data_IF_656910628709
#
_entry.id   IF_656910628709
#
_cell.length_a   1.000
_cell.length_b   1.000
_cell.length_c   1.000
_cell.angle_alpha   90.00
_cell.angle_beta   90.00
_cell.angle_gamma   90.00
#
_symmetry.space_group_name_H-M   'P 1'
#
loop_
_entity.id
_entity.type
_entity.pdbx_description
1 polymer ?
#
# COMPACT_ATOMS: atom_id res chain seq x y z
N UNK A 1 11.91 7.01 13.34
CA UNK A 1 11.01 6.28 13.67
C UNK A 1 11.34 5.35 14.33
N UNK A 2 12.32 4.49 14.24
CA UNK A 2 13.21 3.34 15.10
C UNK A 2 13.70 3.99 16.51
N UNK A 3 14.48 5.07 16.48
CA UNK A 3 15.38 5.65 17.35
C UNK A 3 14.36 6.70 18.50
N UNK A 4 13.48 7.40 17.13
CA UNK A 4 11.98 7.88 18.22
C UNK A 4 10.96 7.30 18.93
N UNK A 5 11.40 5.32 18.53
CA UNK A 5 10.57 4.70 19.55
C UNK A 5 11.81 4.36 20.79
N UNK A 6 12.68 4.00 20.88
CA UNK A 6 13.78 4.27 21.79
C UNK A 6 13.97 4.92 22.87
N UNK A 7 13.65 6.13 22.11
CA UNK A 7 14.01 7.57 22.90
C UNK A 7 12.35 7.74 24.23
N UNK A 8 11.23 6.81 23.61
CA UNK A 8 10.20 6.98 23.98
C UNK A 8 9.10 8.10 23.59
N UNK A 9 9.26 8.40 22.63
CA UNK A 9 8.78 9.78 22.08
C UNK A 9 7.62 8.88 20.95
N UNK A 10 7.25 7.79 21.05
CA UNK A 10 6.49 6.78 20.34
C UNK A 10 5.27 5.98 21.01
N UNK A 11 3.72 6.92 20.74
CA UNK A 11 2.96 5.79 21.40
C UNK A 11 2.84 4.52 20.42
N UNK A 12 2.84 3.26 20.30
CA UNK A 12 2.45 1.97 19.61
C UNK A 12 1.00 1.77 20.10
N UNK A 13 0.21 1.23 19.04
CA UNK A 13 -1.15 0.94 19.25
C UNK A 13 -0.86 -0.68 18.30
N UNK A 14 -0.86 -1.75 19.28
CA UNK A 14 -1.09 -3.11 18.50
C UNK A 14 -2.24 -3.22 17.59
N UNK A 15 -2.31 -3.65 16.44
CA UNK A 15 -3.87 -3.66 15.87
C UNK A 15 -2.99 -4.53 14.58
N UNK A 16 -3.96 -5.19 13.74
CA UNK A 16 -3.57 -6.19 12.56
C UNK A 16 -4.21 -4.72 11.74
N UNK A 17 -3.08 -4.63 10.33
CA UNK A 17 -3.51 -3.47 9.09
C UNK A 17 -5.30 -3.77 8.77
N UNK A 18 -5.47 -4.73 8.61
CA UNK A 18 -6.84 -5.59 8.12
C UNK A 18 -8.37 -4.76 9.48
N UNK A 19 -7.86 -4.39 10.46
CA UNK A 19 -9.12 -3.98 11.88
C UNK A 19 -8.68 -2.16 11.58
N UNK A 20 -7.72 -1.50 11.10
CA UNK A 20 -7.61 -0.37 10.85
C UNK A 20 -8.86 0.56 10.22
N UNK A 21 -9.67 0.02 9.35
CA UNK A 21 -10.83 0.56 9.05
C UNK A 21 -12.19 0.58 10.00
N UNK A 22 -11.97 -0.66 10.87
CA UNK A 22 -12.78 -0.74 12.20
C UNK A 22 -12.69 0.11 13.53
N UNK A 23 -11.24 0.47 13.80
CA UNK A 23 -10.55 1.35 14.56
C UNK A 23 -11.30 2.85 14.72
N UNK A 24 -11.40 3.47 13.17
CA UNK A 24 -11.57 4.26 12.36
C UNK A 24 -12.98 4.37 12.54
N UNK A 25 -13.70 3.63 11.73
CA UNK A 25 -15.61 3.64 11.88
C UNK A 25 -16.01 3.58 13.54
N UNK A 26 -15.67 3.06 14.03
CA UNK A 26 -15.81 2.98 15.35
C UNK A 26 -15.29 3.96 16.75
N UNK A 27 -14.82 4.93 15.63
CA UNK A 27 -14.06 6.03 16.46
C UNK A 27 -13.22 5.37 17.60
N UNK A 28 -12.68 4.58 17.59
CA UNK A 28 -11.58 4.44 18.85
C UNK A 28 -10.18 4.67 18.22
N UNK A 29 -10.10 5.43 17.06
CA UNK A 29 -9.02 5.71 17.08
C UNK A 29 -9.73 7.05 16.13
N UNK A 30 -9.71 8.25 16.71
CA UNK A 30 -10.30 9.41 16.06
C UNK A 30 -9.68 10.48 14.46
N UNK A 31 -9.81 10.34 14.05
CA UNK A 31 -9.64 10.95 12.73
C UNK A 31 -10.14 12.61 12.79
N UNK A 32 -9.34 13.45 13.05
CA UNK A 32 -9.78 15.21 12.57
C UNK A 32 -9.36 15.38 11.05
N UNK A 33 -8.00 14.79 10.38
CA UNK A 33 -7.68 15.07 9.22
C UNK A 33 -7.15 14.71 8.78
N UNK A 34 -7.10 13.66 7.17
CA UNK A 34 -6.99 12.86 6.04
C UNK A 34 -6.08 14.21 5.21
N UNK A 35 -4.51 13.70 5.43
CA UNK A 35 -3.29 14.35 4.50
C UNK A 35 -3.26 13.04 3.58
N UNK A 36 -3.57 12.88 2.37
CA UNK A 36 -3.62 12.17 1.26
C UNK A 36 -3.06 12.69 -0.13
N UNK A 37 -2.34 12.16 -0.91
CA UNK A 37 -1.85 12.59 -2.61
C UNK A 37 -3.19 11.43 -3.21
N UNK A 38 -3.24 12.58 -4.36
CA UNK A 38 -4.21 12.24 -5.26
C UNK A 38 -4.01 11.96 -7.12
N UNK A 39 -4.22 11.67 -8.10
CA UNK A 39 -4.41 12.12 -9.09
C UNK A 39 -4.80 13.04 -9.44
N UNK A 40 -4.77 13.98 -10.58
CA UNK A 40 -5.46 14.42 -11.26
C UNK A 40 -7.20 14.15 -11.13
N UNK A 41 -8.44 15.14 -11.35
CA UNK A 41 -9.39 14.59 -11.29
C UNK A 41 -9.58 14.17 -12.87
N UNK A 42 -10.48 13.25 -13.26
CA UNK A 42 -10.99 13.32 -14.62
C UNK A 42 -11.99 14.24 -14.57
N UNK A 43 -12.64 13.80 -16.16
CA UNK A 43 -13.80 14.90 -16.73
C UNK A 43 -14.93 14.11 -15.97
N UNK A 44 -15.30 13.13 -14.72
CA UNK A 44 -15.97 12.88 -14.09
C UNK A 44 -16.15 13.59 -12.47
N UNK A 45 -15.27 14.45 -12.59
CA UNK A 45 -14.65 14.82 -11.30
C UNK A 45 -14.12 13.63 -9.63
N UNK A 46 -13.47 12.83 -10.50
CA UNK A 46 -12.91 11.86 -9.66
C UNK A 46 -11.42 11.16 -9.91
N UNK A 47 -10.99 11.57 -8.81
CA UNK A 47 -9.62 11.51 -8.60
C UNK A 47 -9.13 9.99 -8.15
N UNK A 48 -7.95 9.42 -7.98
CA UNK A 48 -7.58 8.17 -7.44
C UNK A 48 -6.39 8.56 -6.17
N UNK A 49 -6.86 7.94 -5.27
CA UNK A 49 -5.96 7.40 -4.40
C UNK A 49 -3.96 6.76 -4.77
N UNK A 50 -4.56 6.26 -5.78
CA UNK A 50 -2.92 5.56 -6.61
C UNK A 50 -2.45 4.80 -5.77
N UNK A 51 -1.11 5.06 -5.78
CA UNK A 51 -0.49 3.97 -5.11
C UNK A 51 -0.63 3.19 -3.47
N UNK A 52 -1.56 3.89 -2.69
CA UNK A 52 -2.01 3.54 -1.68
C UNK A 52 -3.24 3.57 -1.48
N UNK A 53 -3.97 2.66 -0.93
CA UNK A 53 -5.55 2.42 -1.14
C UNK A 53 -5.81 1.86 0.85
N UNK A 54 -4.37 1.01 0.96
CA UNK A 54 -5.22 0.48 2.47
C UNK A 54 -5.60 1.28 3.58
N UNK A 55 -4.94 2.16 4.29
CA UNK A 55 -5.24 2.97 5.41
C UNK A 55 -5.67 3.99 5.04
N UNK A 56 -5.55 4.52 3.94
CA UNK A 56 -5.83 5.93 3.05
C UNK A 56 -7.43 5.90 2.68
N UNK A 57 -8.08 5.01 2.39
CA UNK A 57 -9.36 4.67 2.19
C UNK A 57 -10.36 4.47 3.27
N UNK A 58 -10.05 4.01 3.52
CA UNK A 58 -11.37 4.08 5.29
C UNK A 58 -10.71 5.29 6.17
N UNK A 59 -9.49 6.02 5.78
CA UNK A 59 -8.91 7.87 6.84
C UNK A 59 -9.69 8.85 5.81
N UNK A 60 -9.81 8.60 4.91
CA UNK A 60 -10.61 9.69 3.62
C UNK A 60 -12.18 9.09 4.25
N UNK A 61 -12.59 8.22 4.38
CA UNK A 61 -13.83 8.06 4.73
C UNK A 61 -14.27 8.41 5.99
N UNK A 62 -13.82 8.58 7.16
CA UNK A 62 -13.68 8.67 8.44
C UNK A 62 -13.12 9.67 9.18
N UNK A 63 -12.40 10.72 8.62
CA UNK A 63 -12.02 11.82 8.76
C UNK A 63 -12.67 13.14 8.58
N UNK A 64 -12.75 14.27 9.69
CA UNK A 64 -13.80 15.19 9.51
C UNK A 64 -13.23 16.55 8.46
N UNK A 65 -12.02 16.21 8.28
CA UNK A 65 -11.44 17.34 6.82
C UNK A 65 -10.61 16.32 5.62
N UNK A 66 -10.33 16.74 5.12
CA UNK A 66 -9.44 16.23 3.81
C UNK A 66 -8.93 16.97 2.88
N UNK A 67 -7.40 17.06 3.20
CA UNK A 67 -6.38 17.76 2.54
C UNK A 67 -6.13 16.81 1.68
N UNK A 68 -6.36 17.23 0.23
CA UNK A 68 -5.75 16.25 -0.71
C UNK A 68 -4.70 17.01 -1.93
N UNK A 69 -3.58 16.63 -2.05
CA UNK A 69 -2.19 17.06 -2.79
C UNK A 69 -2.74 16.40 -4.20
N UNK A 70 -2.97 17.00 -5.13
CA UNK A 70 -3.32 16.79 -6.34
C UNK A 70 -1.41 17.14 -7.28
N UNK A 71 -1.10 15.71 -7.48
CA UNK A 71 -0.53 14.94 -8.15
C UNK A 71 -0.22 14.68 -9.27
N UNK A 72 -0.08 15.23 -10.53
CA UNK A 72 0.15 14.40 -11.78
C UNK A 72 0.92 13.07 -12.26
N UNK A 73 1.58 12.98 -11.03
CA UNK A 73 2.87 11.55 -11.18
C UNK A 73 1.71 10.28 -10.72
N UNK A 74 1.06 10.84 -9.56
CA UNK A 74 0.05 9.66 -8.97
C UNK A 74 -0.55 9.21 -10.37
N UNK A 75 -0.52 7.61 -10.38
CA UNK A 75 -0.71 6.77 -11.12
C UNK A 75 -2.64 6.94 -10.72
N UNK A 76 -3.25 6.30 -11.55
CA UNK A 76 -4.77 6.15 -11.77
C UNK A 76 -5.03 4.86 -11.81
N UNK A 77 -4.87 4.00 -10.57
CA UNK A 77 -5.14 2.86 -10.07
C UNK A 77 -6.64 2.36 -9.81
N UNK A 78 -7.34 1.21 -10.78
CA UNK A 78 -8.06 0.68 -10.67
C UNK A 78 -8.87 0.23 -8.97
N UNK A 79 -10.02 0.12 -8.94
CA UNK A 79 -10.77 -0.63 -7.75
C UNK A 79 -11.37 0.22 -7.10
N UNK A 80 -11.34 0.09 -5.61
CA UNK A 80 -11.92 1.33 -4.98
C UNK A 80 -10.86 2.14 -4.64
N UNK A 81 -10.28 2.80 -5.71
CA UNK A 81 -9.21 4.11 -5.36
C UNK A 81 -9.48 5.11 -5.36
N UNK A 82 -10.99 5.66 -5.36
CA UNK A 82 -11.52 6.77 -6.51
C UNK A 82 -12.18 7.39 -5.03
N UNK A 83 -11.93 8.78 -4.99
CA UNK A 83 -12.82 9.66 -4.30
C UNK A 83 -13.05 11.12 -5.26
N UNK A 84 -14.36 11.45 -5.00
CA UNK A 84 -15.19 12.30 -6.11
C UNK A 84 -14.41 13.71 -5.36
N UNK A 85 -14.04 14.58 -6.01
CA UNK A 85 -13.74 16.47 -6.33
C UNK A 85 -14.45 17.10 -4.47
N UNK A 86 -15.77 16.42 -4.53
CA UNK A 86 -17.01 16.81 -3.43
C UNK A 86 -16.29 16.25 -1.87
N UNK A 87 -15.96 15.60 -2.03
CA UNK A 87 -15.62 14.69 -0.97
C UNK A 87 -14.28 14.89 -0.38
N UNK A 88 -13.73 16.11 -1.06
CA UNK A 88 -12.43 17.09 -0.47
C UNK A 88 -12.45 18.36 0.06
N UNK A 89 -12.07 18.48 1.00
CA UNK A 89 -12.53 19.96 1.79
C UNK A 89 -11.31 20.85 0.88
N UNK A 90 -9.95 20.41 0.90
CA UNK A 90 -9.07 21.16 0.36
C UNK A 90 -8.33 20.35 -1.05
N UNK A 91 -8.31 21.19 -2.47
CA UNK A 91 -7.45 20.40 -2.92
C UNK A 91 -5.81 21.36 -3.26
N UNK A 92 -4.58 20.81 -3.18
CA UNK A 92 -3.60 21.38 -3.40
C UNK A 92 -2.84 21.20 -4.61
N UNK A 93 -2.84 21.69 -5.51
CA UNK A 93 -1.77 21.24 -6.84
C UNK A 93 -0.42 21.25 -6.48
N UNK A 94 0.30 20.19 -6.10
CA UNK A 94 1.38 19.95 -6.11
C UNK A 94 2.50 18.51 -6.77
N UNK A 95 2.95 18.79 -8.26
CA UNK A 95 3.82 18.19 -8.61
C UNK A 95 4.95 17.54 -7.94
N UNK A 96 5.09 16.11 -7.42
CA UNK A 96 6.23 15.99 -7.15
C UNK A 96 6.53 14.04 -7.48
N UNK A 97 7.94 13.70 -7.53
CA UNK A 97 8.14 12.65 -7.78
C UNK A 97 7.44 11.33 -6.61
N UNK A 98 6.67 10.39 -7.21
CA UNK A 98 6.17 9.18 -6.28
C UNK A 98 7.44 8.57 -5.55
N UNK A 99 7.61 8.44 -4.37
CA UNK A 99 8.00 8.17 -3.21
C UNK A 99 8.85 6.57 -3.97
N UNK A 100 10.09 5.70 -4.21
CA UNK A 100 10.39 5.06 -4.77
C UNK A 100 11.36 4.37 -3.72
N UNK A 101 11.41 2.86 -3.61
CA UNK A 101 12.57 2.54 -2.85
C UNK A 101 13.11 1.21 -3.37
N UNK A 102 14.15 1.04 -3.38
CA UNK A 102 15.05 -0.05 -4.40
C UNK A 102 15.07 -0.88 -2.84
N UNK A 103 14.91 -2.37 -3.27
CA UNK A 103 15.29 -3.00 -2.24
C UNK A 103 17.07 -3.37 -2.33
N UNK A 104 17.23 -3.47 -1.11
CA UNK A 104 18.68 -3.45 -0.92
C UNK A 104 19.28 -4.94 -1.08
N UNK A 105 20.48 -5.47 -2.06
CA UNK A 105 20.59 -7.33 -2.49
C UNK A 105 21.29 -7.05 -1.57
N UNK A 106 20.67 -8.80 -0.88
CA UNK A 106 20.97 -9.50 0.10
C UNK A 106 22.45 -10.70 -0.45
N UNK A 107 22.66 -11.64 0.54
CA UNK A 107 23.43 -12.60 -0.12
C UNK A 107 22.89 -13.41 -1.60
N UNK A 108 23.64 -13.48 -2.49
CA UNK A 108 22.48 -13.86 -3.58
C UNK A 108 22.80 -15.38 -3.54
N UNK A 109 23.80 -16.20 -2.86
CA UNK A 109 23.62 -17.74 -2.82
C UNK A 109 22.91 -18.01 -1.56
N UNK A 110 22.53 -17.00 -0.53
CA UNK A 110 21.32 -17.54 0.85
C UNK A 110 19.83 -17.64 -0.11
N UNK A 111 19.91 -16.32 -0.68
CA UNK A 111 18.78 -15.96 -0.99
C UNK A 111 18.48 -16.58 -2.39
N UNK A 112 19.04 -17.41 -3.04
CA UNK A 112 19.27 -18.70 -4.30
C UNK A 112 18.51 -19.80 -3.95
N UNK A 113 18.90 -20.07 -2.90
CA UNK A 113 18.92 -21.29 -1.70
C UNK A 113 17.31 -21.72 -1.18
N UNK A 114 17.20 -20.20 -0.71
CA UNK A 114 15.69 -20.12 -0.05
C UNK A 114 14.76 -20.50 -1.27
N UNK A 115 14.83 -19.23 -2.46
CA UNK A 115 13.94 -19.45 -3.43
C UNK A 115 13.93 -20.96 -4.08
N UNK A 116 15.21 -21.61 -4.48
CA UNK A 116 15.00 -23.00 -5.10
C UNK A 116 14.04 -23.67 -3.91
N UNK A 117 14.29 -24.04 -2.17
CA UNK A 117 13.19 -24.59 -1.65
C UNK A 117 11.97 -24.43 -1.11
N UNK A 118 11.54 -22.98 -1.35
CA UNK A 118 10.15 -22.40 -1.68
C UNK A 118 9.48 -22.87 -2.85
N UNK A 119 10.16 -22.51 -3.99
CA UNK A 119 9.66 -23.48 -5.40
C UNK A 119 9.19 -24.75 -5.51
N UNK A 120 10.00 -25.52 -4.43
CA UNK A 120 9.11 -26.88 -4.49
C UNK A 120 7.87 -27.23 -3.61
N UNK A 121 7.72 -26.27 -2.87
CA UNK A 121 6.15 -26.56 -2.15
C UNK A 121 5.41 -25.69 -3.29
N UNK A 122 6.04 -24.59 -3.77
CA UNK A 122 4.61 -24.15 -4.95
C UNK A 122 4.54 -24.77 -6.09
N UNK A 123 3.35 -25.08 -6.20
CA UNK A 123 2.19 -25.71 -6.96
C UNK A 123 1.63 -25.18 -8.33
N UNK A 124 1.57 -26.10 -9.17
CA UNK A 124 1.11 -25.18 -10.52
C UNK A 124 -0.12 -24.69 -10.43
N UNK A 125 -0.58 -23.58 -10.81
CA UNK A 125 -2.12 -23.48 -10.83
C UNK A 125 -2.26 -22.64 -9.37
N UNK A 126 -0.94 -22.50 -8.25
CA UNK A 126 -1.02 -21.44 -6.93
C UNK A 126 -1.35 -20.47 -7.26
N UNK A 127 -2.31 -19.29 -6.00
CA UNK A 127 -2.15 -18.41 -6.05
C UNK A 127 -1.01 -17.07 -5.09
N UNK A 128 -0.24 -16.73 -5.36
CA UNK A 128 1.07 -16.16 -4.61
C UNK A 128 0.58 -14.94 -3.99
N UNK A 129 0.66 -15.07 -2.38
CA UNK A 129 0.78 -13.50 -1.84
C UNK A 129 2.27 -13.56 -1.12
N UNK A 130 2.78 -12.47 -1.58
CA UNK A 130 4.43 -12.04 -1.60
C UNK A 130 4.83 -10.42 -1.00
N UNK A 131 5.65 -10.88 -0.24
CA UNK A 131 5.87 -9.01 0.09
C UNK A 131 7.01 -8.28 -0.68
N UNK A 132 7.53 -7.30 -0.65
CA UNK A 132 8.67 -6.81 -1.17
C UNK A 132 9.94 -6.91 -0.55
N UNK A 133 11.04 -6.91 -1.46
CA UNK A 133 12.69 -7.11 -1.24
C UNK A 133 13.01 -8.17 -1.98
N UNK A 134 14.00 -8.09 -1.46
CA UNK A 134 15.62 -9.02 -2.26
C UNK A 134 15.06 -10.58 -2.18
N UNK A 135 14.66 -10.88 -1.27
CA UNK A 135 14.32 -12.14 -0.85
C UNK A 135 13.23 -13.12 -1.33
N UNK A 136 11.68 -12.07 -1.58
CA UNK A 136 10.72 -11.78 -2.29
C UNK A 136 11.08 -12.23 -4.04
N UNK A 137 11.56 -11.06 -4.34
CA UNK A 137 12.45 -11.20 -5.75
C UNK A 137 12.85 -12.73 -6.32
N UNK A 138 14.12 -12.83 -5.56
CA UNK A 138 14.32 -14.35 -5.82
C UNK A 138 13.47 -15.60 -5.61
N UNK A 139 12.62 -15.28 -4.99
CA UNK A 139 11.69 -16.82 -4.55
C UNK A 139 11.01 -16.44 -6.38
N UNK A 140 10.22 -15.41 -6.26
CA UNK A 140 9.86 -14.84 -7.63
C UNK A 140 10.65 -15.64 -8.80
N UNK A 141 12.12 -15.32 -9.01
CA UNK A 141 13.19 -16.00 -9.98
C UNK A 141 13.06 -17.46 -10.08
N UNK A 142 12.91 -17.96 -8.86
CA UNK A 142 12.74 -19.39 -9.06
C UNK A 142 11.52 -20.18 -8.89
N UNK A 143 11.11 -19.63 -9.38
CA UNK A 143 9.46 -19.93 -9.96
C UNK A 143 8.74 -19.44 -11.24
N UNK A 144 9.54 -19.28 -12.25
CA UNK A 144 9.75 -18.91 -13.36
C UNK A 144 9.41 -19.88 -14.24
N UNK A 145 9.16 -21.51 -14.35
CA UNK A 145 8.94 -22.31 -14.30
C UNK A 145 7.41 -23.05 -14.19
N UNK A 146 6.97 -21.86 -13.38
CA UNK A 146 5.67 -22.96 -12.25
C UNK A 146 4.73 -21.86 -13.23
N UNK A 147 3.79 -22.58 -13.61
CA UNK A 147 2.34 -21.67 -13.80
C UNK A 147 2.26 -21.19 -12.20
N UNK A 148 1.61 -19.76 -12.51
CA UNK A 148 0.74 -19.26 -11.28
C UNK A 148 -0.27 -18.52 -11.74
N UNK A 149 -1.32 -19.26 -10.99
CA UNK A 149 -3.21 -18.57 -11.03
C UNK A 149 -3.21 -17.24 -11.15
N UNK A 150 -2.62 -16.98 -9.90
CA UNK A 150 -3.13 -15.10 -9.46
C UNK A 150 -2.03 -14.61 -8.72
N UNK A 151 -1.92 -14.02 -8.03
CA UNK A 151 -1.00 -12.76 -7.39
C UNK A 151 -1.70 -12.31 -6.68
N UNK A 152 -2.41 -12.18 -5.32
CA UNK A 152 -2.36 -11.68 -4.30
C UNK A 152 -2.01 -10.96 -3.51
N UNK A 153 -1.90 -9.64 -3.64
CA UNK A 153 -1.03 -8.48 -2.63
C UNK A 153 -1.37 -7.76 -2.14
N UNK A 154 -1.33 -8.30 -0.60
CA UNK A 154 -1.78 -7.06 0.47
C UNK A 154 -2.09 -5.42 0.34
N UNK A 155 -0.74 -5.46 -0.60
CA UNK A 155 -0.63 -3.84 -0.86
C UNK A 155 -1.32 -3.42 -1.80
N UNK A 156 -2.26 -4.40 -2.61
CA UNK A 156 -2.96 -4.19 -3.49
C UNK A 156 -4.25 -4.44 -3.67
N UNK A 157 -4.53 -5.01 -3.30
CA UNK A 157 -6.49 -5.37 -2.42
C UNK A 157 -6.64 -5.31 -1.21
N UNK A 158 -7.46 -4.82 -0.72
CA UNK A 158 -8.09 -4.97 0.59
C UNK A 158 -10.01 -5.43 -0.49
N UNK A 159 -10.19 -6.28 -0.35
CA UNK A 159 -11.53 -6.92 -0.12
C UNK A 159 -12.30 -7.41 0.54
#
# INVERSE_FOLDING_TARGET
>A
MRQAAFDGKIDYIPAYLSEIPKLFKNNHIGLDVALVQVSPPCRYGFCSLGVSVDVTFPAIKYAKLIIAQVNPRMPRTMGDSFIHVNQIDHLVPYEEPIVSVYPIMHDKEITRRIGFYVSQLVEDGATLQIGFGSLPNAILASLKEKRILDCIRKWLQMK
#
